data_IF_872347095900
#
_entry.id   IF_872347095900
#
_cell.length_a   1.000
_cell.length_b   1.000
_cell.length_c   1.000
_cell.angle_alpha   90.00
_cell.angle_beta   90.00
_cell.angle_gamma   90.00
#
_symmetry.space_group_name_H-M   'P 1'
#
loop_
_entity.id
_entity.type
_entity.pdbx_description
1 polymer ?
#
# COMPACT_ATOMS: atom_id res chain seq x y z
N UNK A 1 -25.03 15.39 17.55
CA UNK A 1 -24.68 15.97 16.08
C UNK A 1 -23.38 15.48 14.99
N UNK A 2 -23.91 14.82 14.13
CA UNK A 2 -22.70 14.54 13.24
C UNK A 2 -22.43 15.20 12.33
N UNK A 3 -21.20 15.38 12.89
CA UNK A 3 -20.21 16.46 12.01
C UNK A 3 -19.11 15.62 11.80
N UNK A 4 -19.24 14.96 11.23
CA UNK A 4 -18.18 14.49 9.84
C UNK A 4 -18.21 15.73 8.68
N UNK A 5 -16.65 15.64 8.50
CA UNK A 5 -16.59 16.62 6.84
C UNK A 5 -17.31 16.04 6.33
N UNK A 6 -18.00 17.15 5.06
CA UNK A 6 -19.10 16.44 4.56
C UNK A 6 -18.73 15.48 3.14
N UNK A 7 -18.65 14.58 2.57
CA UNK A 7 -18.03 13.65 1.98
C UNK A 7 -17.98 14.83 0.20
N UNK A 8 -18.96 15.26 0.22
CA UNK A 8 -18.95 16.03 -0.92
C UNK A 8 -17.88 17.41 -1.10
N UNK A 9 -17.73 17.95 -0.20
CA UNK A 9 -16.50 18.71 -0.52
C UNK A 9 -15.31 18.67 -1.32
N UNK A 10 -14.65 17.40 -1.01
CA UNK A 10 -13.50 16.63 -1.34
C UNK A 10 -14.27 16.35 -2.69
N UNK A 11 -15.10 15.70 -3.08
CA UNK A 11 -15.71 15.15 -4.72
C UNK A 11 -15.94 16.14 -5.34
N UNK A 12 -16.25 17.66 -5.10
CA UNK A 12 -17.27 18.11 -5.69
C UNK A 12 -18.00 17.78 -7.05
N UNK A 13 -18.81 16.82 -6.83
CA UNK A 13 -20.51 16.35 -6.88
C UNK A 13 -20.79 14.88 -6.49
N UNK A 14 -20.15 13.80 -6.51
CA UNK A 14 -20.69 12.88 -6.32
C UNK A 14 -19.55 11.87 -5.43
N UNK A 15 -19.79 11.62 -4.17
CA UNK A 15 -18.09 10.37 -3.81
C UNK A 15 -18.75 8.89 -4.24
N UNK A 16 -18.32 8.22 -5.08
CA UNK A 16 -18.89 6.50 -5.06
C UNK A 16 -18.77 5.50 -3.97
N UNK A 17 -17.94 6.09 -2.89
CA UNK A 17 -17.59 5.84 -1.32
C UNK A 17 -18.92 6.16 -0.64
N UNK A 18 -18.80 5.04 0.61
CA UNK A 18 -19.62 5.57 1.49
C UNK A 18 -18.60 6.54 2.63
N UNK A 19 -19.16 6.59 3.84
CA UNK A 19 -18.36 7.85 4.74
C UNK A 19 -17.88 6.57 5.16
N UNK A 20 -16.74 6.85 5.69
CA UNK A 20 -15.97 5.78 6.55
C UNK A 20 -15.95 6.47 8.31
N UNK A 21 -15.91 5.40 9.22
CA UNK A 21 -15.77 6.33 10.77
C UNK A 21 -14.39 6.38 11.09
N UNK A 22 -14.31 7.02 11.68
CA UNK A 22 -12.57 7.11 12.72
C UNK A 22 -14.00 7.23 14.08
N UNK A 23 -12.90 6.29 14.64
CA UNK A 23 -12.98 5.58 15.92
C UNK A 23 -12.01 6.27 16.90
N UNK A 24 -12.20 6.15 18.03
CA UNK A 24 -11.10 5.81 19.64
C UNK A 24 -11.05 5.13 20.77
N UNK A 25 -9.90 3.93 20.71
CA UNK A 25 -10.23 3.23 21.35
C UNK A 25 -8.50 2.54 21.92
N UNK A 26 -8.69 1.51 23.25
CA UNK A 26 -8.02 0.91 23.44
C UNK A 26 -8.52 -0.72 22.96
N UNK A 27 -6.75 -1.47 22.88
CA UNK A 27 -7.49 -3.09 21.84
C UNK A 27 -8.03 -3.34 23.40
N UNK A 28 -8.09 -3.33 24.74
CA UNK A 28 -9.03 -4.03 25.59
C UNK A 28 -10.35 -3.68 25.86
N UNK A 29 -10.69 -2.66 25.07
CA UNK A 29 -12.44 -1.96 25.02
C UNK A 29 -12.91 -2.49 24.26
N UNK A 30 -12.42 -2.42 23.00
CA UNK A 30 -12.60 -2.82 21.23
C UNK A 30 -12.96 -5.11 21.64
N UNK A 31 -12.03 -5.19 22.47
CA UNK A 31 -11.86 -6.95 22.52
C UNK A 31 -13.05 -7.52 23.19
N UNK A 32 -13.37 -6.20 24.58
CA UNK A 32 -14.36 -6.55 24.86
C UNK A 32 -15.81 -6.47 25.04
N UNK A 33 -16.41 -5.50 23.51
CA UNK A 33 -17.04 -4.83 23.81
C UNK A 33 -18.03 -4.75 22.24
N UNK A 34 -17.59 -5.73 21.28
CA UNK A 34 -18.26 -6.39 20.29
C UNK A 34 -18.98 -5.38 19.09
N UNK A 35 -17.85 -4.86 18.76
CA UNK A 35 -18.26 -4.11 17.62
C UNK A 35 -19.02 -2.18 18.24
N UNK A 36 -19.12 -2.28 19.20
CA UNK A 36 -19.70 -1.26 19.74
C UNK A 36 -19.25 0.07 19.39
N UNK A 37 -19.91 0.67 18.56
CA UNK A 37 -19.36 2.53 18.08
C UNK A 37 -19.41 3.78 18.86
N UNK A 38 -18.37 4.32 19.72
CA UNK A 38 -18.45 5.36 20.59
C UNK A 38 -18.08 6.78 20.06
N UNK A 39 -18.31 7.26 20.47
CA UNK A 39 -17.66 8.76 20.31
C UNK A 39 -16.49 9.46 20.47
N UNK A 40 -15.29 10.07 20.03
CA UNK A 40 -14.01 10.75 20.36
C UNK A 40 -14.56 11.51 21.66
N UNK A 41 -13.84 11.22 22.90
CA UNK A 41 -13.75 11.50 24.62
C UNK A 41 -12.97 13.24 24.47
N UNK A 42 -12.12 13.31 23.98
CA UNK A 42 -11.38 14.64 24.51
C UNK A 42 -11.71 15.34 22.75
N UNK A 43 -11.25 16.89 22.95
CA UNK A 43 -11.20 17.74 21.84
C UNK A 43 -9.85 17.55 21.12
N UNK A 44 -8.91 16.76 21.37
CA UNK A 44 -7.68 16.12 21.31
C UNK A 44 -7.99 15.31 20.49
N UNK A 45 -8.53 13.79 20.80
CA UNK A 45 -8.87 13.07 20.02
C UNK A 45 -10.37 13.17 18.56
N UNK A 46 -10.85 14.23 18.63
CA UNK A 46 -11.90 14.70 17.94
C UNK A 46 -11.01 15.24 17.08
N UNK A 47 -10.25 15.72 17.01
CA UNK A 47 -9.33 16.83 16.34
C UNK A 47 -8.38 15.74 15.06
N UNK A 48 -7.66 14.72 15.88
CA UNK A 48 -7.60 13.54 15.51
C UNK A 48 -7.97 12.55 14.47
N UNK A 49 -9.29 12.73 15.26
CA UNK A 49 -10.60 11.59 14.40
C UNK A 49 -10.85 12.29 13.23
N UNK A 50 -10.76 13.88 13.19
CA UNK A 50 -11.24 14.76 12.19
C UNK A 50 -10.00 14.22 11.13
N UNK A 51 -8.56 14.44 11.31
CA UNK A 51 -7.43 14.57 10.71
C UNK A 51 -7.01 13.30 9.89
N UNK A 52 -7.35 12.16 10.59
CA UNK A 52 -7.40 10.69 9.89
C UNK A 52 -8.79 10.43 8.81
N UNK A 53 -9.95 11.09 9.28
CA UNK A 53 -10.71 11.00 8.33
C UNK A 53 -10.65 11.71 6.89
N UNK A 54 -10.45 12.61 7.32
CA UNK A 54 -9.81 13.54 5.88
C UNK A 54 -8.94 12.99 5.20
N UNK A 55 -7.67 12.49 5.90
CA UNK A 55 -6.90 11.62 5.06
C UNK A 55 -7.25 10.28 4.22
N UNK A 56 -8.12 9.28 5.09
CA UNK A 56 -8.77 8.59 4.31
C UNK A 56 -9.65 8.87 2.84
N UNK A 57 -10.72 10.00 3.18
CA UNK A 57 -10.91 10.35 1.91
C UNK A 57 -10.40 10.63 0.87
N UNK A 58 -9.17 11.60 0.88
CA UNK A 58 -8.11 12.01 -0.09
C UNK A 58 -7.79 10.55 -0.59
N UNK A 59 -7.24 9.53 0.22
CA UNK A 59 -6.79 8.52 -0.08
C UNK A 59 -7.82 7.60 -1.39
N UNK A 60 -8.91 7.36 -1.16
CA UNK A 60 -9.99 7.31 -1.42
C UNK A 60 -10.47 7.80 -2.57
N UNK A 61 -10.29 9.22 -3.08
CA UNK A 61 -10.01 9.51 -4.24
C UNK A 61 -8.93 9.49 -4.95
N UNK A 62 -7.81 9.52 -4.57
CA UNK A 62 -6.45 8.44 -5.41
C UNK A 62 -6.58 7.37 -6.08
N UNK A 63 -7.46 6.48 -4.95
CA UNK A 63 -8.00 5.11 -5.89
C UNK A 63 -8.66 5.38 -6.91
N UNK A 64 -9.43 6.49 -6.68
CA UNK A 64 -11.04 6.16 -7.49
C UNK A 64 -10.31 6.67 -8.76
N UNK A 65 -9.44 7.68 -8.81
CA UNK A 65 -8.99 8.72 -9.97
C UNK A 65 -8.25 8.08 -10.68
N UNK A 66 -7.22 6.85 -10.07
CA UNK A 66 -6.11 6.49 -10.88
C UNK A 66 -6.25 5.25 -10.86
N UNK A 67 -7.56 4.19 -10.60
CA UNK A 67 -8.00 3.01 -10.72
C UNK A 67 -9.67 2.77 -10.98
N UNK A 68 -10.67 3.71 -11.03
CA UNK A 68 -11.62 3.47 -10.53
C UNK A 68 -12.49 2.24 -9.73
N UNK A 69 -11.35 2.07 -8.89
CA UNK A 69 -11.50 0.89 -7.80
C UNK A 69 -12.98 1.53 -6.70
N UNK A 70 -13.91 1.12 -6.33
CA UNK A 70 -14.62 1.39 -5.94
C UNK A 70 -14.55 0.45 -4.45
N UNK A 71 -14.62 -1.18 -4.75
CA UNK A 71 -14.32 -2.15 -4.13
C UNK A 71 -13.34 -2.39 -3.30
N UNK A 72 -13.16 -1.98 -2.26
CA UNK A 72 -11.80 -2.65 -1.01
C UNK A 72 -12.05 -3.31 -0.02
N UNK A 73 -13.67 -3.56 -0.06
CA UNK A 73 -14.70 -5.16 0.52
C UNK A 73 -15.48 -5.30 -0.46
N UNK A 74 -16.23 -6.63 -0.10
CA UNK A 74 -17.36 -7.24 -0.85
C UNK A 74 -18.70 -5.62 -0.47
N UNK A 75 -18.41 -5.02 0.63
CA UNK A 75 -19.83 -4.32 0.95
C UNK A 75 -19.56 -2.54 0.52
N UNK A 76 -18.27 -2.44 -0.40
CA UNK A 76 -18.01 -1.17 -0.86
C UNK A 76 -17.65 0.04 0.55
N UNK A 77 -16.91 -0.45 1.34
CA UNK A 77 -16.85 -0.03 2.92
C UNK A 77 -15.96 -0.01 2.96
N UNK A 78 -14.49 1.44 3.32
CA UNK A 78 -13.90 0.82 3.55
C UNK A 78 -13.72 0.35 5.13
N UNK A 79 -13.31 -0.60 5.95
CA UNK A 79 -13.22 -1.12 7.41
C UNK A 79 -12.87 0.21 8.09
N UNK A 80 -13.42 0.44 9.58
CA UNK A 80 -13.39 1.27 10.20
C UNK A 80 -11.99 1.82 10.59
N UNK A 81 -11.64 2.88 10.81
CA UNK A 81 -10.34 3.21 11.16
C UNK A 81 -10.32 3.21 12.99
N UNK A 82 -9.35 3.04 13.72
CA UNK A 82 -9.14 3.36 15.15
C UNK A 82 -7.98 3.88 15.36
N UNK A 83 -7.81 4.99 16.26
CA UNK A 83 -6.68 5.88 16.20
C UNK A 83 -6.42 5.16 18.22
N UNK A 84 -5.52 6.33 18.43
CA UNK A 84 -5.09 5.63 19.96
C UNK A 84 -4.59 4.20 20.49
N UNK A 85 -4.58 3.79 19.21
CA UNK A 85 -3.15 2.22 19.95
C UNK A 85 -2.62 2.80 20.09
N UNK A 86 -2.05 1.80 21.41
CA UNK A 86 -1.07 2.14 22.67
C UNK A 86 0.32 2.01 22.29
N UNK A 87 0.37 1.11 21.53
CA UNK A 87 2.14 0.34 21.14
C UNK A 87 1.89 1.65 19.82
N UNK A 88 3.37 1.78 19.79
CA UNK A 88 3.53 2.73 17.99
C UNK A 88 3.89 2.15 17.45
N UNK A 89 2.48 1.13 16.61
CA UNK A 89 2.33 1.12 15.66
C UNK A 89 0.92 1.10 14.72
N UNK A 90 1.12 0.93 13.49
CA UNK A 90 -0.21 1.16 12.71
C UNK A 90 -0.45 -0.11 11.90
N UNK A 91 -1.14 -0.58 11.71
CA UNK A 91 -1.63 -1.84 11.01
C UNK A 91 -3.06 -2.04 10.70
N UNK A 92 -3.14 -3.05 9.11
CA UNK A 92 -4.67 -3.52 9.36
C UNK A 92 -4.97 -4.84 9.88
N UNK A 93 -6.11 -4.75 9.90
CA UNK A 93 -6.59 -6.17 10.87
C UNK A 93 -7.21 -7.21 10.15
N UNK A 94 -7.19 -7.67 9.05
CA UNK A 94 -7.36 -8.40 7.96
C UNK A 94 -8.86 -9.60 8.77
N UNK A 95 -8.76 -9.90 9.44
CA UNK A 95 -9.81 -10.72 10.22
C UNK A 95 -11.34 -10.09 10.90
N UNK A 96 -10.67 -8.34 11.78
CA UNK A 96 -11.60 -7.91 12.66
C UNK A 96 -12.10 -6.91 11.63
N UNK A 97 -11.23 -6.75 10.38
CA UNK A 97 -12.23 -5.71 9.07
C UNK A 97 -11.44 -4.47 9.85
N UNK A 98 -10.19 -4.10 10.25
CA UNK A 98 -10.22 -2.61 10.89
C UNK A 98 -8.37 -2.08 10.48
N UNK A 99 -8.86 -1.25 10.80
CA UNK A 99 -6.97 -0.50 10.68
C UNK A 99 -7.05 -0.23 12.14
N UNK A 100 -5.71 -0.20 12.76
CA UNK A 100 -5.24 0.22 14.13
C UNK A 100 -3.70 2.01 13.92
N UNK A 101 -4.20 2.77 14.64
CA UNK A 101 -3.35 3.46 14.27
C UNK A 101 -2.99 4.24 15.86
N UNK A 102 -1.58 4.19 15.91
CA UNK A 102 -0.91 5.15 17.39
C UNK A 102 -1.31 6.58 16.62
N UNK A 103 -1.49 7.78 17.61
CA UNK A 103 -1.41 8.78 17.32
C UNK A 103 -0.65 9.51 16.69
N UNK A 104 0.61 9.10 16.93
CA UNK A 104 1.92 9.93 16.03
C UNK A 104 1.43 9.27 14.32
N UNK A 105 1.43 8.18 14.06
CA UNK A 105 0.76 7.70 12.75
C UNK A 105 -0.46 7.75 12.25
N UNK A 106 -1.64 8.22 12.92
CA UNK A 106 -3.06 8.67 12.06
C UNK A 106 -2.47 9.63 11.92
N UNK A 107 -1.25 10.83 11.90
CA UNK A 107 -1.53 12.02 11.40
C UNK A 107 -0.70 12.18 10.46
N UNK A 108 0.15 10.91 9.84
CA UNK A 108 0.71 10.91 9.05
C UNK A 108 0.21 10.49 7.63
N UNK A 109 0.00 10.95 6.47
CA UNK A 109 -0.67 10.97 5.50
C UNK A 109 -0.17 9.58 4.87
N UNK A 110 0.64 9.58 5.29
CA UNK A 110 1.83 8.42 4.01
C UNK A 110 1.83 7.15 4.51
N UNK A 111 1.45 7.10 5.62
CA UNK A 111 1.46 6.14 6.79
C UNK A 111 -0.01 5.25 6.67
N UNK A 112 -0.95 6.29 6.78
CA UNK A 112 -2.61 6.06 6.07
C UNK A 112 -2.58 5.20 5.06
N UNK A 113 -1.88 5.97 3.75
CA UNK A 113 -1.98 5.51 3.18
C UNK A 113 -1.62 3.92 2.53
N UNK A 114 -0.61 3.58 3.56
CA UNK A 114 0.43 2.28 3.63
C UNK A 114 -0.75 0.85 3.53
N UNK A 115 -1.35 1.63 4.69
CA UNK A 115 -2.22 0.40 5.74
C UNK A 115 -3.51 0.34 4.94
N UNK A 116 -4.06 1.52 4.16
CA UNK A 116 -5.31 1.35 3.52
C UNK A 116 -4.94 0.43 2.36
N UNK A 117 -3.79 0.46 1.86
CA UNK A 117 -3.50 -0.26 0.74
C UNK A 117 -3.38 -2.14 1.40
N UNK A 118 -2.60 -2.61 2.40
CA UNK A 118 -2.93 -3.63 2.81
C UNK A 118 -4.85 -4.39 2.75
N UNK A 119 -5.57 -3.37 2.83
CA UNK A 119 -6.39 -3.89 3.10
C UNK A 119 -7.21 -4.05 1.34
N UNK A 120 -6.92 -3.05 0.55
CA UNK A 120 -7.30 -3.41 -1.13
C UNK A 120 -6.64 -4.62 -1.46
N UNK A 121 -5.19 -4.73 -1.18
CA UNK A 121 -4.62 -6.23 -1.93
C UNK A 121 -5.02 -7.57 -1.15
N UNK A 122 -6.04 -7.22 -0.16
CA UNK A 122 -6.46 -8.31 0.76
C UNK A 122 -7.47 -8.63 0.02
N UNK A 123 -8.47 -7.45 -0.32
CA UNK A 123 -9.91 -7.94 -0.74
C UNK A 123 -9.48 -8.26 -2.66
N UNK A 124 -8.53 -7.39 -3.46
CA UNK A 124 -8.77 -7.74 -4.90
C UNK A 124 -7.69 -8.81 -4.86
N UNK A 125 -6.99 -9.46 -4.80
CA UNK A 125 -5.75 -10.66 -4.56
C UNK A 125 -4.90 -10.61 -3.48
N UNK A 126 -5.11 -11.56 -3.00
CA UNK A 126 -4.78 -11.60 -1.78
C UNK A 126 -3.30 -12.21 -1.60
N UNK A 127 -2.62 -11.52 -0.93
CA UNK A 127 -0.82 -11.80 -0.47
C UNK A 127 -1.13 -12.76 0.21
N UNK A 128 0.01 -13.45 1.03
CA UNK A 128 0.27 -14.15 2.45
C UNK A 128 0.78 -12.96 2.94
N UNK A 129 1.07 -12.73 4.07
CA UNK A 129 2.11 -12.10 5.17
C UNK A 129 3.21 -12.84 5.64
N UNK A 130 3.82 -13.23 4.82
CA UNK A 130 5.09 -14.00 4.64
C UNK A 130 6.30 -14.63 3.44
N UNK A 131 6.79 -14.47 3.34
CA UNK A 131 8.23 -14.81 2.47
C UNK A 131 7.98 -13.98 1.35
N UNK A 132 8.54 -14.09 0.37
CA UNK A 132 7.94 -13.19 -0.45
C UNK A 132 7.12 -12.55 -0.97
N UNK A 133 5.85 -13.65 -1.08
CA UNK A 133 4.04 -13.09 -0.51
C UNK A 133 3.98 -12.08 0.20
N UNK A 134 4.66 -11.75 1.40
CA UNK A 134 4.20 -11.13 2.15
C UNK A 134 5.32 -9.90 1.99
N UNK A 135 6.90 -9.97 1.14
CA UNK A 135 7.18 -8.82 0.58
C UNK A 135 7.12 -8.17 -0.25
N UNK A 136 6.32 -8.89 -1.21
CA UNK A 136 5.07 -8.31 -2.32
C UNK A 136 4.31 -7.34 -1.61
N UNK A 137 3.13 -7.64 -0.85
CA UNK A 137 2.59 -7.25 -0.04
C UNK A 137 2.99 -5.71 0.56
N UNK A 138 4.03 -5.71 1.22
CA UNK A 138 4.70 -4.87 1.81
C UNK A 138 5.10 -3.34 0.75
N UNK A 139 6.01 -4.48 -0.35
CA UNK A 139 6.48 -3.30 -1.49
C UNK A 139 5.27 -2.60 -2.54
N UNK A 140 4.02 -3.29 -2.45
CA UNK A 140 2.95 -2.69 -3.13
C UNK A 140 2.45 -1.62 -2.44
N UNK A 141 1.73 -1.74 -1.28
CA UNK A 141 1.98 -0.45 0.09
C UNK A 141 2.54 0.54 -0.59
N UNK A 142 4.17 0.34 -0.08
CA UNK A 142 4.72 1.49 -0.55
C UNK A 142 5.03 2.03 -1.88
N UNK A 143 4.83 1.40 -2.80
CA UNK A 143 4.85 2.17 -3.98
C UNK A 143 3.62 2.92 -4.47
N UNK A 144 2.71 2.68 -3.66
CA UNK A 144 0.94 2.84 -3.96
C UNK A 144 1.36 4.60 -3.11
N UNK A 145 1.92 3.92 -1.72
CA UNK A 145 2.08 5.52 -1.07
C UNK A 145 2.83 6.48 -1.49
N UNK A 146 3.90 6.23 -2.30
CA UNK A 146 4.58 7.15 -2.83
C UNK A 146 4.29 7.59 -3.82
N UNK A 147 3.11 6.83 -4.79
CA UNK A 147 2.69 7.38 -5.99
C UNK A 147 1.46 8.41 -5.69
N UNK A 148 0.50 7.71 -3.91
CA UNK A 148 -0.28 9.17 -3.72
C UNK A 148 0.62 10.16 -2.99
N UNK A 149 1.93 9.99 -2.43
CA UNK A 149 2.29 11.38 -2.15
C UNK A 149 2.47 12.47 -3.39
N UNK A 150 3.03 11.72 -4.07
CA UNK A 150 2.94 12.82 -5.58
C UNK A 150 2.14 13.30 -6.30
N UNK A 151 0.89 12.44 -6.35
CA UNK A 151 -0.03 13.20 -6.48
C UNK A 151 -0.86 14.21 -5.60
N UNK A 152 -1.05 13.88 -4.79
CA UNK A 152 -1.13 14.94 -3.51
C UNK A 152 -0.69 16.14 -2.97
N UNK A 153 0.80 16.34 -3.77
CA UNK A 153 2.01 17.18 -3.35
C UNK A 153 2.85 17.24 -2.28
N UNK A 154 2.16 15.93 -1.62
CA UNK A 154 3.48 15.82 -0.57
C UNK A 154 4.54 15.52 -0.26
N UNK A 155 5.44 16.94 -1.25
CA UNK A 155 6.64 16.32 -2.08
C UNK A 155 8.14 16.44 -1.88
N UNK A 156 7.69 16.57 -0.03
CA UNK A 156 9.23 16.26 0.43
C UNK A 156 10.03 15.18 1.13
N UNK A 157 11.04 14.50 0.83
CA UNK A 157 11.73 13.61 0.12
C UNK A 157 10.72 12.43 -0.29
N UNK A 158 10.61 12.60 -1.82
CA UNK A 158 9.64 11.58 -2.55
C UNK A 158 9.67 10.61 -2.42
N UNK A 159 10.76 9.68 -2.38
CA UNK A 159 10.54 8.33 -2.47
C UNK A 159 10.77 7.81 -1.03
N UNK A 160 10.76 8.70 0.02
CA UNK A 160 10.68 8.17 1.51
C UNK A 160 9.86 8.22 2.23
N UNK A 161 9.29 7.03 2.73
CA UNK A 161 7.76 6.95 3.55
C UNK A 161 8.19 6.92 4.84
N UNK A 162 7.64 8.14 5.53
CA UNK A 162 8.32 8.83 6.68
C UNK A 162 9.51 7.67 7.31
N UNK A 163 9.07 6.90 8.17
CA UNK A 163 10.47 6.43 8.77
C UNK A 163 10.19 4.50 8.52
N UNK A 164 9.56 4.33 7.66
CA UNK A 164 9.21 2.70 7.15
C UNK A 164 10.25 2.66 5.66
N UNK A 165 10.49 3.08 4.91
CA UNK A 165 11.08 2.84 3.62
C UNK A 165 11.68 4.19 2.94
N UNK A 166 12.58 3.70 2.40
CA UNK A 166 13.36 4.94 1.32
C UNK A 166 13.70 3.84 -0.44
N UNK A 167 12.70 4.17 -1.83
CA UNK A 167 12.72 3.75 -2.47
C UNK A 167 14.03 3.83 -2.98
N UNK A 168 14.59 4.53 -2.82
CA UNK A 168 15.74 5.68 -3.45
C UNK A 168 17.07 4.84 -3.20
N UNK A 169 16.65 4.07 -2.30
CA UNK A 169 18.15 3.61 -1.23
C UNK A 169 18.01 1.91 -1.75
N UNK A 170 19.18 1.50 -2.21
CA UNK A 170 19.88 0.48 -3.16
C UNK A 170 19.33 -0.37 -1.61
N UNK A 171 19.01 -1.71 -2.05
CA UNK A 171 18.29 -2.68 -1.15
C UNK A 171 19.42 -4.13 -0.48
N UNK A 172 19.54 -4.14 0.48
CA UNK A 172 20.24 -5.47 0.77
C UNK A 172 19.54 -6.66 -0.11
N UNK A 173 20.73 -8.23 -0.33
CA UNK A 173 19.85 -8.91 -0.93
C UNK A 173 19.12 -10.05 0.03
N UNK A 174 18.42 -10.47 -0.68
CA UNK A 174 17.03 -11.14 -0.01
C UNK A 174 17.59 -12.09 1.20
N UNK A 175 16.68 -11.94 1.79
CA UNK A 175 17.28 -12.49 3.35
C UNK A 175 15.98 -14.14 3.29
N UNK A 176 16.45 -15.08 3.30
CA UNK A 176 15.47 -16.47 3.53
C UNK A 176 15.39 -16.69 4.87
N UNK A 177 14.41 -17.55 5.21
CA UNK A 177 14.44 -18.00 7.05
C UNK A 177 14.11 -19.24 6.62
N UNK A 178 14.05 -19.95 7.53
CA UNK A 178 13.85 -21.99 7.35
C UNK A 178 12.47 -21.86 7.94
N UNK A 179 12.32 -21.10 8.63
CA UNK A 179 10.52 -21.31 9.03
C UNK A 179 9.78 -19.33 9.31
N UNK A 180 8.56 -18.93 9.20
CA UNK A 180 8.35 -18.25 9.55
C UNK A 180 7.48 -17.72 10.93
N UNK A 181 8.03 -16.88 11.25
CA UNK A 181 7.76 -16.51 12.59
C UNK A 181 7.42 -14.63 12.84
N UNK A 182 6.92 -14.31 13.56
CA UNK A 182 6.71 -13.13 13.78
C UNK A 182 8.06 -12.40 14.71
N UNK A 183 9.36 -13.04 14.98
CA UNK A 183 10.67 -12.72 15.79
C UNK A 183 11.42 -12.58 14.31
N UNK A 184 11.04 -13.42 13.12
CA UNK A 184 11.45 -13.18 11.79
C UNK A 184 11.28 -12.10 11.07
N UNK A 185 9.97 -11.33 11.63
CA UNK A 185 9.32 -10.97 10.35
C UNK A 185 8.67 -11.36 9.36
N UNK A 186 7.89 -13.26 9.75
CA UNK A 186 7.34 -13.97 8.95
C UNK A 186 8.48 -14.31 7.89
N UNK A 187 9.59 -14.25 7.70
CA UNK A 187 10.47 -14.24 6.61
C UNK A 187 10.93 -12.44 6.32
N UNK A 188 11.23 -12.05 7.01
CA UNK A 188 11.59 -10.45 6.18
C UNK A 188 10.79 -10.03 5.47
N UNK A 189 9.62 -10.15 5.81
CA UNK A 189 8.94 -9.49 4.86
C UNK A 189 8.83 -8.01 4.62
N UNK A 190 8.91 -6.99 5.58
CA UNK A 190 9.85 -5.60 5.32
C UNK A 190 10.76 -5.14 4.95
N UNK A 191 12.00 -5.89 5.35
CA UNK A 191 13.14 -6.13 4.43
C UNK A 191 13.25 -6.54 3.07
N UNK A 192 12.84 -7.57 2.70
CA UNK A 192 12.79 -7.97 1.42
C UNK A 192 11.71 -7.28 0.32
N UNK A 193 10.87 -6.39 0.87
CA UNK A 193 10.52 -5.93 0.16
C UNK A 193 10.84 -4.73 -0.35
N UNK A 194 11.96 -4.15 0.33
CA UNK A 194 12.81 -2.77 -0.19
C UNK A 194 13.19 -3.13 -1.62
N UNK A 195 13.54 -4.78 -2.16
CA UNK A 195 14.01 -4.94 -3.26
C UNK A 195 12.94 -4.68 -4.50
N UNK A 196 11.81 -4.96 -4.20
CA UNK A 196 10.66 -4.63 -5.34
C UNK A 196 9.86 -3.17 -5.34
N UNK A 197 10.27 -2.45 -4.09
CA UNK A 197 9.64 -0.69 -3.66
C UNK A 197 11.10 0.12 -4.63
N UNK A 198 12.40 -0.66 -4.61
CA UNK A 198 13.37 0.01 -5.19
C UNK A 198 13.60 -0.41 -6.85
N UNK A 199 13.06 -1.90 -7.39
CA UNK A 199 13.21 -1.92 -8.89
C UNK A 199 11.48 -1.29 -8.98
N UNK A 200 10.75 -0.79 -8.54
CA UNK A 200 9.90 0.50 -8.67
C UNK A 200 10.53 1.50 -9.14
N UNK A 201 11.10 1.94 -8.18
CA UNK A 201 11.99 3.69 -8.47
C UNK A 201 12.88 3.73 -9.44
N UNK A 202 13.89 2.47 -10.06
CA UNK A 202 14.77 2.31 -10.62
C UNK A 202 13.61 2.69 -12.16
N UNK A 203 12.86 1.41 -12.30
CA UNK A 203 11.42 1.85 -13.42
C UNK A 203 11.26 3.18 -13.84
N UNK A 204 10.62 3.89 -12.36
CA UNK A 204 10.50 5.24 -12.65
C UNK A 204 11.40 6.16 -13.29
N UNK A 205 12.84 5.97 -12.50
CA UNK A 205 13.86 6.94 -12.87
C UNK A 205 14.59 7.05 -14.48
N UNK A 206 14.74 5.66 -14.86
CA UNK A 206 14.67 4.99 -16.45
C UNK A 206 13.94 5.77 -17.43
N UNK A 207 12.33 6.22 -16.58
CA UNK A 207 11.48 7.34 -17.57
C UNK A 207 11.69 8.37 -17.13
N UNK A 208 12.89 8.47 -16.56
CA UNK A 208 12.89 10.63 -16.00
C UNK A 208 12.57 10.73 -15.46
N UNK A 209 11.63 9.77 -14.34
CA UNK A 209 10.79 10.83 -13.65
C UNK A 209 9.70 11.49 -14.10
N UNK A 210 9.33 10.93 -15.71
CA UNK A 210 8.05 11.61 -16.09
C UNK A 210 6.64 11.37 -16.04
N UNK A 211 5.96 12.21 -15.34
CA UNK A 211 4.52 12.12 -15.02
C UNK A 211 3.87 11.11 -15.56
N UNK A 212 3.52 11.33 -16.93
CA UNK A 212 2.91 10.49 -17.79
C UNK A 212 3.06 9.26 -17.89
N UNK A 213 4.97 8.57 -17.76
CA UNK A 213 5.33 7.54 -18.48
C UNK A 213 5.20 6.66 -16.58
N UNK A 214 5.41 7.33 -15.58
CA UNK A 214 5.39 6.85 -14.33
C UNK A 214 3.93 6.54 -14.33
N UNK A 215 3.08 7.40 -14.71
CA UNK A 215 1.51 7.06 -14.33
C UNK A 215 0.90 5.86 -15.06
N UNK A 216 1.43 5.54 -15.90
CA UNK A 216 1.38 4.45 -16.63
C UNK A 216 2.53 3.57 -16.25
N UNK A 217 3.48 3.72 -15.84
CA UNK A 217 4.25 2.19 -14.87
C UNK A 217 3.19 2.11 -13.48
N UNK A 218 2.94 2.58 -13.00
CA UNK A 218 2.34 2.85 -11.88
C UNK A 218 0.50 1.41 -12.31
N UNK A 219 -0.10 1.90 -13.26
CA UNK A 219 -1.20 1.35 -13.87
C UNK A 219 -0.49 -0.06 -14.19
N UNK A 220 0.71 -0.14 -14.80
CA UNK A 220 0.99 -1.81 -14.69
C UNK A 220 1.44 -2.61 -13.83
N UNK A 221 1.94 -1.73 -12.31
CA UNK A 221 2.23 -2.51 -11.13
C UNK A 221 1.62 -2.57 -10.66
N UNK A 222 0.15 -2.13 -10.64
CA UNK A 222 -0.86 -2.55 -9.55
C UNK A 222 -1.68 -3.15 -10.55
N UNK A 223 -1.75 -3.19 -11.57
CA UNK A 223 -2.48 -4.09 -12.48
C UNK A 223 -1.90 -5.77 -12.68
N UNK A 224 -0.91 -5.76 -12.62
CA UNK A 224 0.17 -6.92 -12.43
C UNK A 224 0.25 -7.61 -10.87
N UNK A 225 -0.29 -6.65 -10.07
CA UNK A 225 -1.00 -7.09 -8.29
C UNK A 225 -2.13 -7.94 -8.43
N UNK A 226 -3.13 -7.02 -9.70
CA UNK A 226 -4.34 -7.60 -9.51
C UNK A 226 -4.03 -8.97 -10.20
N UNK A 227 -3.87 -9.28 -11.33
CA UNK A 227 -3.74 -10.23 -12.46
C UNK A 227 -2.34 -11.44 -11.62
N UNK A 228 -1.40 -11.45 -9.99
CA UNK A 228 -1.13 -12.45 -9.45
C UNK A 228 -1.10 -13.43 -9.78
N UNK A 229 -0.56 -14.59 -10.40
CA UNK A 229 -1.09 -16.18 -10.00
C UNK A 229 0.17 -16.46 -9.16
N UNK A 230 1.33 -16.85 -9.57
CA UNK A 230 2.63 -16.46 -9.25
C UNK A 230 3.26 -15.74 -8.14
N UNK A 231 3.00 -16.02 -6.50
CA UNK A 231 3.02 -14.99 -5.73
C UNK A 231 4.87 -14.80 -5.18
N UNK A 232 5.39 -15.31 -5.79
CA UNK A 232 7.11 -15.28 -5.73
C UNK A 232 7.57 -13.88 -6.87
N UNK A 233 8.29 -13.53 -6.30
CA UNK A 233 9.37 -11.87 -6.96
C UNK A 233 9.49 -12.19 -8.60
N UNK A 234 9.90 -13.67 -8.83
CA UNK A 234 10.14 -13.94 -10.42
C UNK A 234 8.54 -14.01 -11.03
N UNK A 235 7.83 -14.49 -10.44
CA UNK A 235 5.88 -14.48 -10.67
C UNK A 235 5.72 -12.92 -11.20
N UNK A 236 5.55 -12.32 -9.68
CA UNK A 236 5.30 -10.52 -10.58
C UNK A 236 6.15 -10.15 -11.09
N UNK A 237 7.84 -10.42 -11.36
CA UNK A 237 8.70 -9.49 -13.05
C UNK A 237 8.08 -10.45 -13.76
N UNK A 238 7.77 -11.35 -14.00
CA UNK A 238 7.14 -11.82 -14.97
C UNK A 238 5.27 -11.57 -15.49
N UNK A 239 4.68 -11.15 -14.74
CA UNK A 239 3.88 -10.49 -14.86
C UNK A 239 3.67 -8.97 -15.21
N UNK A 240 4.84 -8.42 -14.53
CA UNK A 240 4.77 -7.03 -14.90
C UNK A 240 5.21 -6.55 -16.49
N UNK A 241 6.17 -7.84 -16.62
CA UNK A 241 6.49 -7.61 -18.24
C UNK A 241 5.02 -7.96 -19.39
N UNK A 242 4.65 -8.98 -18.69
CA UNK A 242 3.05 -9.78 -19.23
C UNK A 242 2.02 -8.46 -19.45
N UNK A 243 2.16 -7.77 -18.73
CA UNK A 243 1.32 -6.52 -18.46
C UNK A 243 1.43 -5.53 -18.93
N UNK A 244 2.73 -4.77 -19.19
CA UNK A 244 3.45 -4.17 -20.08
C UNK A 244 3.57 -3.98 -21.15
N UNK A 245 3.02 -5.61 -22.20
CA UNK A 245 2.84 -5.97 -23.22
C UNK A 245 1.50 -5.77 -24.16
N UNK A 246 0.53 -5.62 -22.72
CA UNK A 246 -0.87 -5.46 -23.52
C UNK A 246 -1.05 -4.11 -24.43
N UNK A 247 -1.83 -4.23 -25.31
CA UNK A 247 -2.16 -2.70 -26.39
C UNK A 247 -2.65 -2.04 -25.72
N UNK A 248 -3.70 -1.83 -24.53
CA UNK A 248 -3.72 -0.60 -24.48
C UNK A 248 -3.35 0.35 -23.62
N UNK A 249 -1.72 0.43 -23.77
CA UNK A 249 -0.42 1.45 -23.57
C UNK A 249 -0.08 1.88 -24.31
N UNK A 250 -0.42 2.86 -25.28
CA UNK A 250 0.11 2.96 -26.62
C UNK A 250 1.12 3.88 -26.46
N UNK A 251 1.81 4.04 -25.66
CA UNK A 251 3.83 4.33 -25.41
C UNK A 251 4.05 3.13 -25.15
N UNK A 252 3.95 1.96 -25.06
CA UNK A 252 4.48 0.59 -24.65
C UNK A 252 6.18 0.39 -24.49
N UNK A 253 6.78 0.90 -25.54
CA UNK A 253 7.69 -0.05 -25.42
C UNK A 253 8.97 0.30 -24.14
N UNK A 254 9.09 1.91 -24.46
CA UNK A 254 9.88 2.48 -23.67
C UNK A 254 9.48 2.12 -21.87
N UNK A 255 8.48 2.25 -21.61
CA UNK A 255 7.87 1.90 -20.21
C UNK A 255 8.13 0.80 -20.17
N UNK A 256 8.31 -0.45 -21.03
CA UNK A 256 8.42 -2.03 -20.64
C UNK A 256 9.76 -2.23 -21.15
N UNK A 257 10.46 -1.67 -21.58
CA UNK A 257 12.06 -1.35 -21.50
C UNK A 257 12.76 -0.55 -20.33
N UNK A 258 11.96 0.24 -19.73
CA UNK A 258 12.82 0.38 -18.22
C UNK A 258 12.54 -0.53 -17.11
N UNK A 259 11.31 -0.72 -17.34
CA UNK A 259 10.74 -2.34 -16.35
C UNK A 259 11.57 -3.25 -16.57
N UNK A 260 11.85 -3.83 -17.49
CA UNK A 260 13.12 -4.83 -17.98
C UNK A 260 13.98 -4.47 -17.38
N UNK A 261 14.51 -3.28 -17.68
CA UNK A 261 15.98 -2.91 -17.24
C UNK A 261 16.16 -2.81 -15.28
N UNK A 262 15.17 -2.31 -14.92
CA UNK A 262 14.98 -1.97 -13.40
C UNK A 262 15.02 -3.29 -13.00
N UNK A 263 14.10 -4.28 -13.66
CA UNK A 263 14.69 -5.76 -13.06
C UNK A 263 15.60 -5.99 -13.02
N UNK A 264 15.96 -6.32 -14.37
CA UNK A 264 17.60 -6.99 -14.40
C UNK A 264 18.92 -6.73 -13.66
N UNK A 265 18.73 -5.05 -13.19
CA UNK A 265 18.83 -4.97 -12.04
C UNK A 265 19.34 -5.14 -10.62
N UNK A 266 17.87 -5.28 -9.98
CA UNK A 266 17.49 -5.83 -8.92
C UNK A 266 17.62 -7.58 -8.82
N UNK A 267 17.74 -8.11 -9.93
CA UNK A 267 17.37 -10.24 -9.94
C UNK A 267 18.71 -10.31 -9.15
N UNK A 268 19.52 -10.04 -9.39
CA UNK A 268 20.90 -10.64 -8.13
C UNK A 268 21.11 -10.58 -6.69
N UNK A 269 19.81 -9.66 -6.67
CA UNK A 269 19.37 -9.89 -5.47
C UNK A 269 18.33 -10.46 -4.81
N UNK A 270 17.74 -11.26 -5.92
CA UNK A 270 16.58 -12.39 -5.72
C UNK A 270 16.88 -13.45 -4.56
N UNK A 271 16.03 -13.99 -4.47
CA UNK A 271 16.44 -15.43 -3.34
C UNK A 271 17.22 -16.39 -4.58
N UNK A 272 18.76 -16.66 -3.87
CA UNK A 272 19.49 -17.48 -4.85
C UNK A 272 19.02 -18.74 -4.28
N UNK A 273 18.79 -19.81 -5.51
CA UNK A 273 18.01 -21.02 -5.34
C UNK A 273 18.73 -21.95 -4.44
N UNK A 274 17.44 -22.96 -3.51
CA UNK A 274 18.05 -23.64 -3.51
C UNK A 274 16.89 -24.85 -4.43
N UNK A 275 18.19 -25.28 -5.25
CA UNK A 275 17.85 -26.26 -6.39
C UNK A 275 17.63 -25.36 -7.59
N UNK A 276 17.57 -26.00 -9.05
CA UNK A 276 17.62 -25.69 -10.45
C UNK A 276 16.18 -26.02 -10.41
N UNK A 277 15.86 -25.35 -11.18
CA UNK A 277 14.33 -24.87 -12.12
C UNK A 277 14.17 -24.56 -13.43
N UNK A 278 14.07 -25.50 -14.40
CA UNK A 278 14.64 -25.16 -15.65
C UNK A 278 14.34 -23.92 -16.56
N UNK A 279 14.78 -23.45 -17.51
CA UNK A 279 14.95 -22.04 -18.91
C UNK A 279 13.90 -22.24 -19.27
#
# INVERSE_FOLDING_TARGET
MKMGANLSEIYNNFSPYQATLALSYSEQEFLQKNDQIFACRTPQETKLCRKIQQTVEIVKKFYWDTFKLVDIDEERIIPPLFIYYPKKNAYYASKLKHFAFNNEFASQPDIVCHEMTHAVIKHNNPLDHEGESGALDEAIADVVTIEFKQKVGLIDNLWKISHLCDLSTEPKPFKSASTYTQENDYGHVHQNSWIISHTFYLASKNLSHNSIDCNELFKIWFKSMLDLEDKSFRGFRNMTIKVARKIFFHRCEFVKEAIIDAWDQTSPLFPKGRSNFPV
#
